data_IF_909745117804
#
_entry.id   IF_909745117804
#
_cell.length_a   1.000
_cell.length_b   1.000
_cell.length_c   1.000
_cell.angle_alpha   90.00
_cell.angle_beta   90.00
_cell.angle_gamma   90.00
#
_symmetry.space_group_name_H-M   'P 1'
#
loop_
_entity.id
_entity.type
_entity.pdbx_description
1 polymer ?
#
# COMPACT_ATOMS: atom_id res chain seq x y z
N UNK A 1 -29.33 -30.53 -12.50
CA UNK A 1 -28.09 -31.60 -12.15
C UNK A 1 -28.19 -31.96 -11.02
N UNK A 2 -27.72 -33.33 -10.79
CA UNK A 2 -28.15 -34.15 -9.63
C UNK A 2 -27.48 -33.94 -8.56
N UNK A 3 -27.41 -34.22 -7.42
CA UNK A 3 -26.55 -34.34 -6.53
C UNK A 3 -25.15 -35.04 -6.58
N UNK A 4 -24.92 -35.81 -7.15
CA UNK A 4 -23.86 -36.98 -7.58
C UNK A 4 -22.71 -36.00 -8.35
N UNK A 5 -23.91 -35.33 -9.79
CA UNK A 5 -23.38 -34.67 -10.64
C UNK A 5 -22.75 -33.27 -10.55
N UNK A 6 -23.05 -32.51 -9.27
CA UNK A 6 -23.05 -31.44 -8.15
C UNK A 6 -21.97 -31.63 -7.63
N UNK A 7 -21.84 -32.80 -6.84
CA UNK A 7 -20.30 -33.41 -6.53
C UNK A 7 -19.00 -33.49 -7.14
N UNK A 8 -19.68 -33.94 -8.34
CA UNK A 8 -18.08 -34.20 -8.96
C UNK A 8 -17.89 -33.26 -10.14
N UNK A 9 -18.62 -31.78 -9.91
CA UNK A 9 -18.89 -30.51 -10.31
C UNK A 9 -17.60 -29.83 -9.62
N UNK A 10 -17.88 -30.07 -7.91
CA UNK A 10 -17.24 -29.84 -6.84
C UNK A 10 -15.72 -29.90 -7.19
N UNK A 11 -15.45 -31.29 -7.05
CA UNK A 11 -14.53 -31.88 -7.07
C UNK A 11 -13.51 -31.17 -8.15
N UNK A 12 -14.30 -30.91 -9.35
CA UNK A 12 -13.46 -30.70 -10.47
C UNK A 12 -13.64 -29.15 -10.55
N UNK A 13 -13.88 -27.89 -9.56
CA UNK A 13 -13.80 -26.56 -9.74
C UNK A 13 -13.51 -26.23 -8.15
N UNK A 14 -13.03 -27.00 -7.10
CA UNK A 14 -12.62 -26.60 -5.68
C UNK A 14 -11.21 -26.56 -6.40
N UNK A 15 -10.80 -25.48 -6.52
CA UNK A 15 -9.12 -25.04 -6.13
C UNK A 15 -8.39 -24.61 -5.27
N UNK A 16 -7.71 -25.67 -4.49
CA UNK A 16 -7.00 -24.85 -3.44
C UNK A 16 -5.33 -24.69 -3.56
N UNK A 17 -5.38 -23.81 -3.12
CA UNK A 17 -3.86 -23.11 -2.88
C UNK A 17 -2.97 -22.58 -1.13
N UNK A 18 -2.98 -24.03 -0.97
CA UNK A 18 -2.53 -23.46 0.75
C UNK A 18 -1.38 -22.64 0.60
N UNK A 19 -0.54 -22.55 -0.13
CA UNK A 19 0.85 -21.10 -0.43
C UNK A 19 0.22 -20.24 -0.16
N UNK A 20 -1.24 -19.65 -0.06
CA UNK A 20 -1.91 -18.66 0.01
C UNK A 20 -3.09 -18.87 1.09
N UNK A 21 -3.15 -19.74 1.42
CA UNK A 21 -4.15 -19.99 2.49
C UNK A 21 -5.41 -19.84 1.51
N UNK A 22 -5.64 -20.12 0.23
CA UNK A 22 -6.83 -19.70 -0.39
C UNK A 22 -7.41 -20.65 -1.42
N UNK A 23 -8.41 -20.96 -0.97
CA UNK A 23 -9.78 -22.19 -1.65
C UNK A 23 -10.53 -21.68 -1.87
N UNK A 24 -10.96 -21.74 -3.32
CA UNK A 24 -12.26 -21.44 -4.07
C UNK A 24 -12.82 -22.30 -5.08
N UNK A 25 -14.09 -22.02 -4.48
CA UNK A 25 -15.29 -22.87 -4.91
C UNK A 25 -16.04 -22.28 -6.16
N UNK A 26 -16.19 -22.61 -7.79
CA UNK A 26 -16.64 -21.56 -8.30
C UNK A 26 -18.05 -23.08 -9.09
N UNK A 27 -18.16 -23.98 -8.36
CA UNK A 27 -18.84 -24.91 -8.94
C UNK A 27 -20.45 -25.03 -9.05
N UNK A 28 -20.81 -23.43 -8.27
CA UNK A 28 -21.84 -23.17 -8.26
C UNK A 28 -22.45 -21.90 -9.01
N UNK A 29 -21.06 -21.51 -9.74
CA UNK A 29 -21.61 -20.19 -11.03
C UNK A 29 -21.77 -20.81 -12.04
N UNK A 30 -22.90 -19.84 -12.59
CA UNK A 30 -23.59 -20.54 -13.61
C UNK A 30 -22.90 -19.87 -15.00
N UNK A 31 -22.41 -20.92 -15.79
CA UNK A 31 -21.48 -21.43 -16.87
C UNK A 31 -21.50 -23.10 -17.82
N UNK A 32 -21.54 -22.83 -19.15
CA UNK A 32 -21.92 -24.06 -19.30
C UNK A 32 -20.58 -25.39 -19.46
N UNK A 33 -20.55 -26.75 -19.88
CA UNK A 33 -19.07 -27.22 -19.79
C UNK A 33 -18.72 -26.71 -20.41
N UNK A 34 -18.54 -26.42 -22.01
CA UNK A 34 -17.54 -25.72 -22.75
C UNK A 34 -17.41 -24.16 -22.76
N UNK A 35 -17.55 -23.45 -21.35
CA UNK A 35 -16.83 -22.35 -21.19
C UNK A 35 -15.57 -22.34 -20.67
N UNK A 36 -14.75 -23.01 -20.41
CA UNK A 36 -13.44 -22.87 -20.35
C UNK A 36 -12.57 -22.75 -21.68
N UNK A 37 -13.23 -23.98 -22.91
CA UNK A 37 -12.67 -24.07 -24.24
C UNK A 37 -13.21 -22.73 -24.60
N UNK A 38 -14.35 -22.42 -24.89
CA UNK A 38 -15.07 -20.94 -25.41
C UNK A 38 -14.00 -19.87 -24.86
N UNK A 39 -13.32 -20.06 -23.41
CA UNK A 39 -12.59 -18.64 -22.94
C UNK A 39 -10.98 -18.88 -23.10
N UNK A 40 -10.96 -20.01 -23.97
CA UNK A 40 -9.18 -20.60 -23.95
C UNK A 40 -8.59 -19.34 -24.40
N UNK A 41 -9.33 -18.81 -25.56
CA UNK A 41 -8.52 -17.90 -26.75
C UNK A 41 -7.84 -16.23 -25.65
N UNK A 42 -9.60 -15.75 -25.01
CA UNK A 42 -9.36 -14.56 -24.31
C UNK A 42 -8.54 -14.68 -23.36
N UNK A 43 -8.20 -15.92 -22.69
CA UNK A 43 -7.25 -16.25 -21.24
C UNK A 43 -5.74 -16.23 -21.93
N UNK A 44 -5.74 -16.87 -23.20
CA UNK A 44 -4.11 -16.56 -23.75
C UNK A 44 -3.46 -15.12 -23.90
N UNK A 45 -4.61 -14.45 -24.70
CA UNK A 45 -4.16 -12.77 -24.72
C UNK A 45 -3.96 -11.95 -23.56
N UNK A 46 -5.11 -12.84 -22.36
CA UNK A 46 -4.43 -12.20 -20.98
C UNK A 46 -2.92 -12.52 -20.28
N UNK A 47 -2.86 -13.19 -20.49
CA UNK A 47 -1.46 -13.97 -19.96
C UNK A 47 -0.57 -12.89 -21.20
N UNK A 48 -0.75 -13.02 -22.26
CA UNK A 48 0.43 -12.28 -23.39
C UNK A 48 0.95 -11.26 -22.90
N UNK A 49 -0.94 -10.49 -22.75
CA UNK A 49 -0.83 -8.85 -22.00
C UNK A 49 -0.11 -8.70 -20.97
N UNK A 50 -0.19 -9.77 -19.89
CA UNK A 50 0.16 -9.95 -18.66
C UNK A 50 1.83 -9.56 -18.30
N UNK A 51 2.16 -10.74 -19.51
CA UNK A 51 3.82 -10.90 -19.28
C UNK A 51 4.51 -9.56 -20.48
N UNK A 52 3.63 -9.04 -21.31
CA UNK A 52 3.84 -7.92 -21.93
C UNK A 52 4.42 -6.68 -20.83
N UNK A 53 3.41 -6.64 -20.37
CA UNK A 53 2.82 -5.45 -18.75
C UNK A 53 4.11 -5.45 -17.92
N UNK A 54 4.22 -6.77 -17.31
CA UNK A 54 5.70 -7.38 -16.54
C UNK A 54 7.10 -6.71 -17.16
N UNK A 55 7.30 -7.09 -18.03
CA UNK A 55 8.69 -6.29 -18.93
C UNK A 55 8.71 -4.53 -18.99
N UNK A 56 7.59 -3.90 -18.80
CA UNK A 56 7.62 -2.75 -18.54
C UNK A 56 6.85 -2.04 -20.17
N UNK A 57 6.45 -2.51 -20.72
CA UNK A 57 5.43 -2.17 -21.66
C UNK A 57 4.10 -0.66 -20.69
N UNK A 58 4.50 0.29 -22.30
CA UNK A 58 3.28 1.38 -21.29
C UNK A 58 1.97 0.70 -21.94
N UNK A 59 1.18 0.60 -20.13
CA UNK A 59 0.13 -0.11 -19.59
C UNK A 59 -1.16 1.19 -19.97
N UNK A 60 -0.21 2.51 -19.61
CA UNK A 60 -1.35 3.61 -19.55
C UNK A 60 -0.82 4.73 -20.56
N UNK A 61 -1.89 4.68 -21.96
CA UNK A 61 -1.13 5.26 -23.13
C UNK A 61 -1.58 6.74 -22.83
N UNK A 62 -2.70 7.39 -22.03
CA UNK A 62 -2.87 8.05 -22.00
C UNK A 62 -2.03 9.25 -21.37
N UNK A 63 -1.04 8.56 -20.32
CA UNK A 63 -0.52 9.09 -19.32
C UNK A 63 1.29 8.80 -19.61
N UNK A 64 1.40 8.02 -20.62
CA UNK A 64 2.71 7.35 -21.24
C UNK A 64 3.46 6.75 -20.34
N UNK A 65 2.52 5.87 -19.39
CA UNK A 65 3.43 5.20 -17.64
C UNK A 65 3.22 3.99 -18.03
N UNK A 66 4.49 3.09 -17.65
CA UNK A 66 4.07 1.71 -17.08
C UNK A 66 3.41 1.28 -15.63
N UNK A 67 2.86 0.02 -15.46
CA UNK A 67 2.39 -0.24 -14.30
C UNK A 67 3.55 -1.41 -13.47
N UNK A 68 4.13 -1.29 -12.47
CA UNK A 68 4.91 -2.11 -12.09
C UNK A 68 4.83 -2.20 -10.37
N UNK A 69 3.44 -2.37 -10.05
CA UNK A 69 3.29 -2.50 -8.60
C UNK A 69 3.78 -4.03 -7.93
N UNK A 70 3.76 -4.91 -8.98
CA UNK A 70 4.36 -6.50 -9.00
C UNK A 70 6.21 -6.52 -8.41
N UNK A 71 6.28 -5.25 -9.57
CA UNK A 71 8.41 -4.87 -9.16
C UNK A 71 8.19 -4.90 -7.48
N UNK A 72 7.38 -4.30 -6.86
CA UNK A 72 7.38 -4.01 -5.67
C UNK A 72 7.47 -4.99 -4.59
N UNK A 73 6.91 -6.35 -5.29
CA UNK A 73 6.77 -7.78 -4.40
C UNK A 73 8.09 -8.80 -5.06
N UNK A 74 8.75 -8.75 -6.01
CA UNK A 74 10.03 -8.78 -6.40
C UNK A 74 10.99 -8.53 -7.27
N UNK A 75 11.60 -7.45 -6.60
CA UNK A 75 12.38 -6.50 -7.74
C UNK A 75 13.40 -7.06 -8.82
N UNK A 76 13.31 -8.34 -8.80
CA UNK A 76 14.32 -9.08 -9.60
C UNK A 76 13.36 -9.42 -10.82
N UNK A 77 11.86 -9.14 -10.94
CA UNK A 77 10.79 -8.86 -12.18
C UNK A 77 11.12 -7.19 -13.19
N UNK A 78 11.86 -6.70 -12.22
CA UNK A 78 12.38 -4.87 -12.83
C UNK A 78 12.22 -5.06 -13.88
N UNK A 79 12.04 -4.19 -15.04
CA UNK A 79 12.73 -4.42 -16.65
C UNK A 79 13.77 -3.78 -16.75
N UNK A 80 14.46 -3.05 -15.75
CA UNK A 80 15.83 -2.62 -15.37
C UNK A 80 16.19 -2.63 -14.04
N UNK A 81 17.68 -2.58 -14.04
CA UNK A 81 18.03 -2.86 -12.55
C UNK A 81 18.22 -1.50 -11.99
N UNK A 82 18.17 -0.19 -12.56
CA UNK A 82 17.95 0.68 -11.51
C UNK A 82 16.69 0.56 -11.06
N UNK A 83 15.54 0.65 -12.05
CA UNK A 83 14.37 0.45 -10.76
C UNK A 83 14.67 -1.03 -9.74
N UNK A 84 15.09 -1.84 -9.99
CA UNK A 84 15.11 -3.28 -8.79
C UNK A 84 15.79 -2.57 -7.56
N UNK A 85 16.94 -1.49 -8.32
CA UNK A 85 17.62 -1.15 -6.47
C UNK A 85 17.10 0.08 -6.22
N UNK A 86 16.52 0.91 -6.89
CA UNK A 86 15.57 1.96 -6.33
C UNK A 86 14.79 1.48 -5.66
N UNK A 87 13.59 0.27 -5.97
CA UNK A 87 13.08 -0.30 -4.72
C UNK A 87 13.45 -1.31 -3.50
N UNK A 88 14.79 -1.86 -3.67
CA UNK A 88 15.09 -2.62 -2.64
C UNK A 88 15.88 -1.52 -1.68
N UNK A 89 16.23 0.08 -2.06
CA UNK A 89 16.73 1.06 -1.57
C UNK A 89 15.37 1.40 -0.46
N UNK A 90 14.29 1.88 -1.18
CA UNK A 90 13.35 2.19 -0.53
C UNK A 90 12.85 1.07 0.92
N UNK A 91 12.94 -0.07 0.68
CA UNK A 91 12.62 -1.26 1.56
C UNK A 91 13.47 -0.88 2.56
N UNK A 92 15.44 -0.59 2.15
CA UNK A 92 16.32 -0.68 3.19
C UNK A 92 15.85 0.73 4.21
N UNK A 93 15.56 1.73 3.28
CA UNK A 93 15.39 2.99 4.33
C UNK A 93 13.88 2.77 5.14
N UNK A 94 12.92 2.27 4.69
CA UNK A 94 12.09 2.05 5.58
C UNK A 94 12.01 1.04 6.81
N UNK A 95 13.00 0.09 6.88
CA UNK A 95 13.28 -0.91 7.37
C UNK A 95 13.86 -0.36 8.58
N UNK A 96 15.24 0.69 8.31
CA UNK A 96 16.44 1.53 8.78
C UNK A 96 15.72 2.33 9.85
N UNK A 97 15.00 3.46 9.18
CA UNK A 97 13.69 4.37 9.58
C UNK A 97 13.24 3.61 10.96
N UNK A 98 12.24 2.87 10.54
CA UNK A 98 11.27 2.40 11.09
C UNK A 98 12.32 1.42 12.80
N UNK A 99 13.06 0.98 12.54
CA UNK A 99 14.06 0.33 13.15
C UNK A 99 14.85 1.49 14.67
N UNK A 100 14.95 2.83 13.87
CA UNK A 100 15.64 4.09 14.80
C UNK A 100 14.26 4.70 15.36
N UNK A 101 13.13 4.52 14.83
CA UNK A 101 12.00 5.28 15.27
C UNK A 101 11.95 4.21 16.48
N UNK A 102 11.61 3.16 16.70
CA UNK A 102 11.60 1.81 17.59
C UNK A 102 12.61 1.78 18.55
N UNK A 103 13.14 2.32 18.13
CA UNK A 103 14.77 2.53 19.37
C UNK A 103 14.91 3.85 20.20
N UNK A 104 13.76 4.36 19.46
CA UNK A 104 14.11 5.97 20.55
C UNK A 104 15.46 6.73 19.85
N UNK A 105 15.63 6.54 18.51
CA UNK A 105 16.86 7.01 17.89
C UNK A 105 16.44 8.60 17.31
N UNK A 106 15.35 8.33 16.47
CA UNK A 106 14.45 8.98 15.57
C UNK A 106 13.39 9.03 16.79
N UNK A 107 12.75 10.43 17.47
CA UNK A 107 12.25 10.31 19.00
C UNK A 107 11.27 11.96 18.54
N UNK A 108 10.24 12.54 19.14
CA UNK A 108 9.77 13.49 18.83
C UNK A 108 10.19 14.32 20.16
N UNK A 109 10.24 16.03 19.94
CA UNK A 109 11.79 16.95 20.85
C UNK A 109 10.53 16.77 22.08
N UNK A 110 9.21 16.77 22.50
CA UNK A 110 9.30 16.30 24.06
C UNK A 110 8.32 15.28 24.49
N UNK A 111 8.59 14.36 23.96
CA UNK A 111 8.55 13.35 24.25
C UNK A 111 9.70 12.01 24.32
N UNK A 112 9.68 10.87 25.06
CA UNK A 112 10.45 9.67 24.33
C UNK A 112 10.84 8.88 23.49
N UNK A 113 9.36 8.72 23.24
CA UNK A 113 9.17 7.63 21.81
C UNK A 113 7.85 8.13 21.47
N UNK A 114 7.94 8.28 19.86
CA UNK A 114 6.28 7.91 19.21
C UNK A 114 5.23 6.87 19.42
N UNK A 115 4.07 7.38 19.62
CA UNK A 115 3.26 6.31 19.90
C UNK A 115 1.52 6.02 19.02
N UNK A 116 1.80 7.30 18.42
CA UNK A 116 0.95 7.57 17.45
C UNK A 116 1.51 7.71 15.77
N UNK A 117 0.70 7.43 15.17
CA UNK A 117 0.87 7.54 13.71
C UNK A 117 -0.28 8.77 13.05
N UNK A 118 -0.25 9.98 12.67
CA UNK A 118 -1.41 10.48 12.04
C UNK A 118 -0.75 10.32 10.44
N UNK A 119 -1.36 9.56 9.63
CA UNK A 119 -1.27 9.40 8.31
C UNK A 119 -2.45 10.53 7.71
N UNK A 120 -2.27 11.05 6.76
CA UNK A 120 -2.32 12.63 5.92
C UNK A 120 -2.41 12.15 4.60
N UNK A 121 -3.10 11.45 3.86
CA UNK A 121 -3.50 11.16 2.42
C UNK A 121 -4.82 10.87 1.99
N UNK A 122 -5.49 10.78 0.73
CA UNK A 122 -6.24 10.29 0.05
C UNK A 122 -6.59 9.33 -0.71
N UNK A 123 -7.30 8.68 -0.97
CA UNK A 123 -8.09 7.36 -1.67
C UNK A 123 -6.78 6.30 -1.93
N UNK A 124 -5.83 6.34 -2.98
CA UNK A 124 -5.23 5.10 -3.30
C UNK A 124 -3.81 5.10 -2.15
N UNK A 125 -3.60 6.85 -1.48
CA UNK A 125 -3.25 7.24 -0.69
C UNK A 125 -3.58 6.65 0.95
N UNK A 126 -4.60 6.33 0.81
CA UNK A 126 -4.92 5.93 2.19
C UNK A 126 -5.84 4.59 2.41
N UNK A 127 -6.48 4.40 1.39
CA UNK A 127 -7.26 2.91 1.66
C UNK A 127 -6.32 1.55 1.97
N UNK A 128 -5.63 1.71 1.17
CA UNK A 128 -4.39 0.47 1.56
C UNK A 128 -4.04 0.43 3.17
N UNK A 129 -3.31 1.42 3.60
CA UNK A 129 -2.89 1.18 4.93
C UNK A 129 -3.82 1.06 5.93
N UNK A 130 -5.11 1.83 5.78
CA UNK A 130 -6.67 1.77 6.09
C UNK A 130 -7.11 0.11 6.18
N UNK A 131 -7.02 -0.26 5.27
CA UNK A 131 -7.76 -1.75 4.99
C UNK A 131 -6.22 -2.56 5.97
N UNK A 132 -5.24 -2.17 6.10
CA UNK A 132 -4.05 -3.08 6.39
C UNK A 132 -4.23 -2.92 8.30
N UNK A 133 -4.47 -1.63 8.74
CA UNK A 133 -4.77 -1.05 9.97
C UNK A 133 -5.97 -2.11 10.41
N UNK A 134 -6.95 -2.02 9.47
CA UNK A 134 -8.34 -2.88 10.10
C UNK A 134 -8.18 -4.35 10.35
N UNK A 135 -7.13 -4.84 9.36
CA UNK A 135 -7.43 -6.29 9.09
C UNK A 135 -6.35 -7.41 10.19
N UNK A 136 -5.01 -6.03 10.42
CA UNK A 136 -3.83 -6.47 11.57
C UNK A 136 -3.90 -6.35 12.60
N UNK A 137 -4.45 -4.65 12.63
CA UNK A 137 -4.10 -4.10 13.53
C UNK A 137 -4.88 -4.23 14.81
N UNK A 138 -4.37 -4.40 16.15
CA UNK A 138 -4.54 -4.76 17.20
C UNK A 138 -3.60 -3.94 18.43
N UNK A 139 -4.22 -4.12 20.12
CA UNK A 139 -3.49 -3.85 21.24
C UNK A 139 -2.22 -3.78 21.06
N UNK A 140 -1.61 -4.64 20.66
CA UNK A 140 0.13 -5.46 20.76
C UNK A 140 0.60 -4.19 19.61
N UNK A 141 0.13 -3.41 18.83
CA UNK A 141 0.33 -2.43 18.23
C UNK A 141 1.82 -1.90 18.47
N UNK A 142 2.24 -1.47 17.93
CA UNK A 142 3.88 -0.26 18.48
C UNK A 142 3.42 1.28 18.59
N UNK A 143 2.77 1.30 17.67
CA UNK A 143 2.02 2.92 17.42
C UNK A 143 0.92 2.66 16.99
N UNK A 144 -0.62 3.20 17.60
CA UNK A 144 -1.95 3.82 17.12
C UNK A 144 -1.81 4.46 15.67
N UNK A 145 -2.37 4.14 14.77
CA UNK A 145 -2.72 4.83 13.33
C UNK A 145 -3.84 5.69 13.67
N UNK A 146 -3.81 6.79 13.37
CA UNK A 146 -5.04 7.58 12.58
C UNK A 146 -5.26 8.58 11.55
N UNK A 147 -6.07 8.40 10.78
CA UNK A 147 -6.53 8.69 9.46
C UNK A 147 -7.22 10.11 9.24
N UNK A 148 -6.35 11.08 7.86
CA UNK A 148 -6.86 12.27 7.73
C UNK A 148 -6.70 12.04 5.81
N UNK A 149 -8.30 11.63 5.68
CA UNK A 149 -8.31 10.90 4.42
C UNK A 149 -9.51 11.48 3.45
N UNK A 150 -10.01 12.57 4.31
CA UNK A 150 -11.59 13.32 3.39
C UNK A 150 -11.11 15.09 3.68
N UNK A 151 -11.90 15.82 3.04
CA UNK A 151 -11.85 17.05 3.62
C UNK A 151 -12.84 17.86 4.54
N UNK A 152 -13.81 16.84 5.30
CA UNK A 152 -14.69 17.10 6.19
C UNK A 152 -13.75 17.72 7.34
N UNK A 153 -14.00 19.41 7.50
CA UNK A 153 -13.44 19.49 8.91
C UNK A 153 -13.92 19.07 9.97
N UNK A 154 -15.05 18.67 10.41
CA UNK A 154 -15.73 17.47 11.36
C UNK A 154 -15.13 16.44 11.72
N UNK A 155 -14.57 15.92 10.41
CA UNK A 155 -13.37 14.32 10.93
C UNK A 155 -12.15 14.95 11.20
N UNK A 156 -11.69 15.95 10.82
CA UNK A 156 -10.31 16.35 11.05
C UNK A 156 -10.57 16.55 12.30
N UNK A 157 -11.30 17.50 13.14
CA UNK A 157 -11.26 17.95 14.02
C UNK A 157 -11.57 16.93 15.36
N UNK A 158 -12.11 15.82 14.65
CA UNK A 158 -12.35 14.52 15.79
C UNK A 158 -10.89 14.08 16.17
N UNK A 159 -10.41 13.90 14.94
CA UNK A 159 -9.21 12.87 14.78
C UNK A 159 -8.30 13.72 15.30
N UNK A 160 -7.90 15.03 15.53
CA UNK A 160 -6.99 16.21 15.94
C UNK A 160 -7.01 16.37 17.53
N UNK A 161 -9.20 16.18 18.12
CA UNK A 161 -9.24 16.17 19.53
C UNK A 161 -8.96 14.76 20.29
N UNK A 162 -8.98 13.90 19.19
CA UNK A 162 -8.82 12.10 19.63
C UNK A 162 -7.55 12.54 20.81
N UNK A 163 -6.44 13.12 19.68
CA UNK A 163 -4.94 12.56 20.21
C UNK A 163 -4.67 13.83 20.97
N UNK A 164 -5.42 15.42 21.42
CA UNK A 164 -5.26 16.46 21.85
C UNK A 164 -3.42 16.86 21.75
N UNK A 165 -3.17 17.84 22.55
CA UNK A 165 -1.54 18.32 22.74
C UNK A 165 -0.70 16.97 23.73
N UNK A 166 -1.07 15.82 24.14
CA UNK A 166 -0.63 15.22 24.36
C UNK A 166 -0.57 14.12 23.33
N UNK A 167 -1.10 13.60 23.01
CA UNK A 167 -1.39 12.58 21.64
C UNK A 167 -0.02 13.57 20.51
N UNK A 168 -0.71 14.71 20.38
CA UNK A 168 0.49 15.27 19.25
C UNK A 168 2.11 15.44 19.32
N UNK A 169 2.18 15.69 21.02
CA UNK A 169 3.96 15.57 21.33
C UNK A 169 4.60 13.93 20.70
N UNK A 170 3.29 13.38 20.71
CA UNK A 170 3.55 11.45 20.30
C UNK A 170 3.44 11.47 19.50
N UNK A 171 3.01 11.95 18.40
CA UNK A 171 2.13 11.31 16.72
C UNK A 171 4.21 11.66 16.38
N UNK A 172 4.22 10.56 14.88
CA UNK A 172 4.85 11.35 13.84
C UNK A 172 3.69 11.06 12.82
N UNK A 173 4.27 11.85 11.96
CA UNK A 173 2.76 12.75 10.88
C UNK A 173 3.03 11.99 9.55
N UNK A 174 2.84 11.09 8.86
CA UNK A 174 3.00 10.60 7.29
C UNK A 174 2.09 11.31 6.16
N UNK A 175 2.76 12.11 5.67
CA UNK A 175 2.08 13.08 4.59
C UNK A 175 2.30 12.16 3.30
N UNK A 176 1.24 11.97 2.63
CA UNK A 176 1.41 11.16 1.34
C UNK A 176 0.62 11.78 0.36
N UNK A 177 1.48 12.16 -0.71
CA UNK A 177 0.91 12.89 -1.76
C UNK A 177 1.96 12.54 -3.42
N UNK A 178 1.82 11.97 -4.10
CA UNK A 178 2.33 11.50 -5.61
C UNK A 178 2.92 13.11 -6.30
N UNK A 179 2.20 14.13 -6.23
CA UNK A 179 2.48 14.75 -6.72
C UNK A 179 2.54 15.92 -6.07
N UNK A 180 2.42 15.68 -4.15
CA UNK A 180 2.25 16.73 -3.73
C UNK A 180 1.63 18.23 -3.47
N UNK A 181 0.44 17.69 -4.86
CA UNK A 181 -0.58 19.23 -5.25
C UNK A 181 -1.83 18.72 -4.88
N UNK A 182 -2.19 17.23 -4.37
CA UNK A 182 -3.76 16.98 -4.15
C UNK A 182 -4.07 17.76 -2.77
N UNK A 183 -5.42 18.29 -3.00
CA UNK A 183 -6.06 19.42 -2.54
C UNK A 183 -6.32 19.02 -0.91
N UNK A 184 -6.84 17.56 -1.22
CA UNK A 184 -6.88 17.09 0.14
C UNK A 184 -6.78 17.02 1.02
N UNK A 185 -4.79 16.03 0.67
CA UNK A 185 -3.94 15.89 1.58
C UNK A 185 -3.53 17.31 2.20
N UNK A 186 -3.45 18.08 0.69
CA UNK A 186 -2.66 19.98 1.68
C UNK A 186 -3.12 20.15 2.73
N UNK A 187 -4.60 20.16 2.62
CA UNK A 187 -5.21 21.00 3.81
C UNK A 187 -5.64 20.52 4.87
N UNK A 188 -5.40 18.99 4.90
CA UNK A 188 -5.11 17.99 5.80
C UNK A 188 -3.84 18.37 6.83
N UNK A 189 -2.73 18.46 5.44
CA UNK A 189 -1.68 18.87 6.37
C UNK A 189 -1.21 20.37 6.98
N UNK A 190 -2.02 21.19 6.74
CA UNK A 190 -1.96 22.79 6.70
C UNK A 190 -2.82 22.40 8.18
N UNK A 191 -4.00 21.61 8.37
CA UNK A 191 -4.68 21.32 9.49
C UNK A 191 -3.75 21.19 10.48
N UNK A 192 -2.97 20.66 10.42
CA UNK A 192 -2.43 19.25 11.09
C UNK A 192 -1.18 20.35 11.98
N UNK A 193 -0.71 21.07 10.84
CA UNK A 193 0.69 22.01 10.87
C UNK A 193 -0.14 23.45 11.49
N UNK A 194 -1.03 23.57 11.67
CA UNK A 194 -1.65 24.59 12.05
C UNK A 194 -1.96 23.82 13.90
N UNK A 195 -2.71 22.81 14.07
CA UNK A 195 -2.79 22.08 15.35
C UNK A 195 -1.71 22.05 16.23
N UNK A 196 -0.29 21.53 15.20
CA UNK A 196 1.19 21.73 16.25
C UNK A 196 1.30 22.82 16.71
N UNK A 197 1.28 24.32 15.65
CA UNK A 197 1.14 25.25 16.25
C UNK A 197 0.70 26.23 17.36
N UNK A 198 -0.73 25.47 17.58
CA UNK A 198 -1.22 25.72 18.67
C UNK A 198 -0.97 24.85 20.05
N UNK A 199 -0.63 23.80 19.61
CA UNK A 199 0.36 22.94 20.92
C UNK A 199 1.41 23.64 21.17
N UNK A 200 1.79 24.18 20.41
CA UNK A 200 3.51 24.93 20.70
C UNK A 200 4.51 23.74 19.89
N UNK A 201 4.10 22.94 19.10
CA UNK A 201 4.72 22.12 18.66
C UNK A 201 5.42 22.29 17.26
N UNK A 202 6.19 21.77 17.28
CA UNK A 202 7.69 21.37 16.19
C UNK A 202 6.74 20.27 14.88
N UNK A 203 5.99 20.97 13.75
CA UNK A 203 5.67 19.96 12.71
C UNK A 203 6.54 19.19 12.10
N UNK A 204 7.87 19.87 11.55
CA UNK A 204 8.78 19.40 10.87
C UNK A 204 9.58 18.06 11.13
N UNK A 205 9.74 18.32 12.60
CA UNK A 205 10.55 17.81 13.98
C UNK A 205 9.51 16.48 13.89
N UNK A 206 8.26 16.01 13.29
CA UNK A 206 7.55 14.93 13.40
C UNK A 206 7.13 14.42 12.23
N UNK A 207 7.51 15.22 11.51
CA UNK A 207 6.62 14.53 9.66
C UNK A 207 7.56 13.89 8.97
N UNK A 208 7.02 13.19 8.51
CA UNK A 208 7.67 12.64 6.81
C UNK A 208 6.53 13.00 5.94
N UNK A 209 7.50 12.95 4.66
CA UNK A 209 6.41 13.16 3.43
C UNK A 209 6.98 11.58 2.16
N UNK A 210 5.54 11.17 2.21
CA UNK A 210 5.53 9.92 1.08
C UNK A 210 5.58 10.56 -0.39
N UNK A 211 6.45 10.90 -1.23
CA UNK A 211 5.96 11.56 -2.29
C UNK A 211 6.85 11.24 -3.66
N UNK A 212 6.56 11.70 -4.93
CA UNK A 212 7.57 11.86 -5.79
C UNK A 212 8.99 12.72 -5.81
N UNK A 213 9.61 12.05 -6.62
CA UNK A 213 10.95 14.00 -6.67
C UNK A 213 10.50 14.76 -7.42
N UNK A 214 10.96 16.05 -6.57
CA UNK A 214 10.76 16.92 -6.78
C UNK A 214 9.14 17.53 -6.97
N UNK A 215 8.40 17.10 -6.35
CA UNK A 215 6.83 17.12 -6.36
C UNK A 215 6.51 18.28 -5.38
N UNK A 216 6.20 18.83 -4.90
CA UNK A 216 5.40 20.34 -4.41
C UNK A 216 5.61 20.00 -2.68
N UNK A 217 5.02 18.34 -2.19
CA UNK A 217 5.25 17.70 -1.36
C UNK A 217 6.62 17.82 -0.64
N UNK A 218 7.64 17.05 -1.64
CA UNK A 218 8.90 16.91 -1.64
C UNK A 218 10.16 18.35 -1.26
N UNK A 219 9.51 19.42 -1.42
CA UNK A 219 10.21 20.79 -1.83
C UNK A 219 9.90 21.43 -0.43
N UNK A 220 8.26 21.42 -0.07
CA UNK A 220 8.10 21.89 1.34
C UNK A 220 9.18 20.74 2.55
N UNK A 221 8.76 19.39 2.60
CA UNK A 221 9.78 18.67 3.07
C UNK A 221 11.07 19.28 3.21
N UNK A 222 11.35 19.72 1.98
CA UNK A 222 12.98 19.89 2.50
C UNK A 222 13.37 21.39 2.56
N UNK A 223 12.40 22.21 2.58
CA UNK A 223 12.30 23.54 2.87
C UNK A 223 12.00 23.88 4.09
N UNK A 224 11.50 22.77 5.05
CA UNK A 224 11.11 22.77 6.22
C UNK A 224 12.18 21.91 6.95
N UNK A 225 12.59 21.20 6.35
CA UNK A 225 13.60 19.76 6.78
C UNK A 225 12.74 19.39 7.84
N UNK A 226 12.02 18.64 7.29
CA UNK A 226 11.24 17.47 7.73
C UNK A 226 12.14 16.43 8.08
N UNK A 227 11.82 15.75 8.95
CA UNK A 227 12.58 13.92 9.14
C UNK A 227 12.94 13.03 8.18
N UNK A 228 12.34 12.87 7.46
CA UNK A 228 12.61 12.34 5.89
C UNK A 228 11.96 12.10 4.96
N UNK A 229 12.33 11.98 3.63
CA UNK A 229 11.49 12.03 2.65
C UNK A 229 11.40 10.44 1.93
N UNK A 230 10.36 9.50 1.37
CA UNK A 230 9.86 8.32 0.63
C UNK A 230 9.60 8.81 -0.59
N UNK A 231 10.03 7.66 -1.68
CA UNK A 231 9.66 8.11 -3.37
C UNK A 231 8.15 7.21 -3.23
N UNK A 232 7.93 7.78 -4.09
CA UNK A 232 6.74 7.44 -4.79
C UNK A 232 6.97 7.51 -6.22
N UNK A 233 6.72 6.74 -6.64
CA UNK A 233 7.24 6.17 -8.33
C UNK A 233 5.91 6.72 -9.33
N UNK A 234 6.09 7.12 -10.64
CA UNK A 234 4.81 7.71 -11.49
C UNK A 234 4.13 5.95 -11.92
N UNK A 235 5.26 5.12 -11.88
CA UNK A 235 4.54 3.09 -12.67
C UNK A 235 4.31 3.07 -11.00
N UNK A 236 4.00 3.33 -10.10
CA UNK A 236 3.20 3.01 -9.20
C UNK A 236 1.16 4.01 -8.79
N UNK A 237 0.66 3.33 -9.38
CA UNK A 237 -1.50 3.51 -9.58
C UNK A 237 -1.51 3.78 -7.85
N UNK A 238 -1.43 4.98 -7.48
CA UNK A 238 -2.90 5.31 -6.07
C UNK A 238 -3.10 3.85 -5.62
N UNK A 239 -4.23 3.25 -5.93
CA UNK A 239 -5.01 2.17 -6.03
C UNK A 239 -3.88 0.74 -5.89
N UNK A 240 -2.65 0.48 -6.72
CA UNK A 240 -2.08 -0.44 -6.16
C UNK A 240 -0.67 0.12 -5.75
N UNK A 241 -0.75 1.15 -4.35
CA UNK A 241 0.53 1.42 -4.13
C UNK A 241 0.56 0.89 -2.31
N UNK A 242 -0.15 0.05 -2.01
CA UNK A 242 -0.61 -0.31 -0.70
C UNK A 242 0.98 -1.29 -0.67
N UNK A 243 1.21 -1.98 -1.42
CA UNK A 243 2.85 -2.66 -1.60
C UNK A 243 4.09 -1.36 -1.91
N UNK A 244 4.12 -0.53 -1.66
CA UNK A 244 4.78 0.09 -1.85
C UNK A 244 5.28 1.18 -0.56
N UNK A 245 5.81 2.11 -0.33
CA UNK A 245 6.44 2.81 1.22
C UNK A 245 5.35 2.95 1.55
N UNK A 246 3.81 3.81 0.52
CA UNK A 246 3.07 4.23 1.14
C UNK A 246 1.94 3.09 2.23
N UNK A 247 1.81 1.78 1.56
CA UNK A 247 1.45 1.05 2.83
C UNK A 247 2.64 0.05 3.63
N UNK A 248 3.72 0.17 2.93
CA UNK A 248 4.80 -0.49 3.98
C UNK A 248 5.49 0.35 5.21
N UNK A 249 5.41 1.64 5.08
CA UNK A 249 5.95 1.87 6.38
C UNK A 249 5.23 2.40 7.27
N UNK A 250 3.88 2.79 7.30
CA UNK A 250 2.84 2.59 7.97
C UNK A 250 2.72 1.26 8.86
N UNK A 251 2.76 0.36 8.03
CA UNK A 251 2.51 -1.13 8.84
C UNK A 251 3.67 -1.48 9.13
N UNK A 252 4.90 -1.09 8.98
CA UNK A 252 6.36 -1.06 9.63
C UNK A 252 6.24 -0.64 11.04
N UNK A 253 5.55 0.25 11.24
CA UNK A 253 6.03 1.61 12.39
C UNK A 253 4.38 1.06 13.21
N UNK A 254 3.57 0.56 12.85
CA UNK A 254 2.75 0.50 13.87
C UNK A 254 3.13 -1.58 14.10
N UNK A 255 4.36 -2.32 13.51
CA UNK A 255 5.28 -3.24 13.98
C UNK A 255 4.87 -4.53 13.63
N UNK A 256 4.07 -4.69 12.05
CA UNK A 256 3.76 -5.43 11.21
C UNK A 256 4.88 -6.02 10.44
N UNK A 257 5.04 -7.17 10.23
CA UNK A 257 6.35 -7.81 9.35
C UNK A 257 5.88 -7.41 7.89
N UNK A 258 6.58 -6.33 7.20
CA UNK A 258 6.18 -5.70 6.09
C UNK A 258 6.86 -6.99 5.39
N UNK A 259 7.89 -7.44 5.63
CA UNK A 259 8.94 -8.95 4.43
C UNK A 259 7.89 -9.65 4.60
N UNK A 260 6.80 -10.46 5.04
CA UNK A 260 5.85 -11.59 4.70
C UNK A 260 4.43 -10.64 4.55
N UNK A 261 4.45 -9.07 4.40
CA UNK A 261 3.43 -8.83 3.76
C UNK A 261 3.55 -9.22 2.11
N UNK A 262 4.85 -8.48 1.98
CA UNK A 262 5.30 -8.54 0.55
C UNK A 262 5.43 -10.34 0.12
N UNK A 263 6.07 -11.19 0.45
CA UNK A 263 6.32 -12.47 0.55
C UNK A 263 4.73 -13.03 0.55
N UNK A 264 3.66 -12.75 0.83
CA UNK A 264 2.05 -13.29 0.94
C UNK A 264 1.52 -12.89 -0.40
N UNK A 265 2.56 -11.22 -0.74
CA UNK A 265 1.49 -10.70 -2.53
C UNK A 265 2.41 -11.47 -3.65
N UNK A 266 3.16 -11.70 -2.96
CA UNK A 266 4.34 -12.22 -4.02
C UNK A 266 3.73 -13.74 -4.30
N UNK A 267 3.73 -13.95 -3.60
CA UNK A 267 2.69 -15.87 -3.95
C UNK A 267 1.46 -16.02 -4.42
N UNK A 268 0.64 -14.38 -3.86
CA UNK A 268 -0.13 -14.48 -4.62
C UNK A 268 -0.06 -14.17 -6.23
N UNK A 269 1.02 -13.61 -6.21
CA UNK A 269 1.43 -13.18 -8.17
C UNK A 269 2.25 -14.22 -9.00
N UNK A 270 2.35 -15.37 -7.83
CA UNK A 270 2.98 -16.43 -8.36
C UNK A 270 2.14 -17.43 -8.99
N UNK A 271 0.89 -17.54 -8.00
CA UNK A 271 -0.69 -18.96 -8.20
C UNK A 271 -1.06 -18.11 -9.65
N UNK A 272 -1.29 -16.51 -9.50
CA UNK A 272 -2.00 -16.05 -10.84
C UNK A 272 -1.24 -15.75 -11.83
N UNK A 273 -0.01 -16.59 -12.14
CA UNK A 273 0.41 -16.55 -13.27
C UNK A 273 0.48 -18.19 -13.39
N UNK A 274 0.02 -18.91 -12.82
CA UNK A 274 -0.34 -20.22 -13.49
C UNK A 274 -1.36 -19.71 -14.87
N UNK A 275 -0.79 -20.54 -16.21
CA UNK A 275 -1.21 -20.44 -16.98
C UNK A 275 -2.99 -21.29 -17.08
N UNK A 276 -2.66 -22.60 -16.46
CA UNK A 276 -4.18 -23.04 -16.83
C UNK A 276 -5.26 -22.26 -15.35
N UNK A 277 -6.04 -21.72 -16.11
CA UNK A 277 -7.41 -20.40 -16.23
C UNK A 277 -8.40 -21.78 -14.92
N UNK A 278 -8.48 -22.90 -14.92
CA UNK A 278 -8.82 -23.79 -13.96
C UNK A 278 -7.84 -23.86 -12.60
N UNK A 279 -6.78 -23.67 -12.78
CA UNK A 279 -5.89 -23.47 -11.36
C UNK A 279 -5.59 -22.02 -11.31
N UNK A 280 -6.04 -21.15 -11.91
CA UNK A 280 -5.45 -19.78 -11.61
C UNK A 280 -6.85 -19.39 -10.93
N UNK A 281 -6.61 -18.63 -9.59
CA UNK A 281 -8.25 -18.19 -8.38
C UNK A 281 -8.36 -16.68 -9.17
N UNK A 282 -7.51 -15.78 -10.38
CA UNK A 282 -7.58 -14.99 -10.59
C UNK A 282 -8.40 -14.69 -11.94
N UNK A 283 -8.45 -16.08 -12.81
CA UNK A 283 -9.21 -16.17 -13.80
C UNK A 283 -10.33 -16.74 -13.25
N UNK A 284 -10.63 -17.53 -12.31
CA UNK A 284 -11.91 -17.77 -12.16
C UNK A 284 -12.51 -17.18 -11.10
N UNK A 285 -12.22 -15.82 -10.52
CA UNK A 285 -13.25 -14.72 -10.12
C UNK A 285 -13.78 -14.15 -11.34
#
# INVERSE_FOLDING_TARGET
MDARAMWERYKNLLVDHPTIGLRLDVSRMKFGPRFFDEMAGPVGRAFDAMAELEKGAIANPDEGRQVGHYWLRNPSLAPTKEIAAEIEQALAQVATFTASVHAGRIKPPEAERFTHLLHVGIGGSALGPQLADGALGGAADKMRIHFLDNTDPDGIHRVLSTLGTEGLKRTLVLVVSKSGGTKETRNGMLEVQGAFRQAGLSFPAQAVAITGAGSALSKVATEEGWLEQFPMWSWVGGRTSQTSVVGLLPAALQGFDIGELLAGARACDEVTRIRDARQNPAMLL
#
